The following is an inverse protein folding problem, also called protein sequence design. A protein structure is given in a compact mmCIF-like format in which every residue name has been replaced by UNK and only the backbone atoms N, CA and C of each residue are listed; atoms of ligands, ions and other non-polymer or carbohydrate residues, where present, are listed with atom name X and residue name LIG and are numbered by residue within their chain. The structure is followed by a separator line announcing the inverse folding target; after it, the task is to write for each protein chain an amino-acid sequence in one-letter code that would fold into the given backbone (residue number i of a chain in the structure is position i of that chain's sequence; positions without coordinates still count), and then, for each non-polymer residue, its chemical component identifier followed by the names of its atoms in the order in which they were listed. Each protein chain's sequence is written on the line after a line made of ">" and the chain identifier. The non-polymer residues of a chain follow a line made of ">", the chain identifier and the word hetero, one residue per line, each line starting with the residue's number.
data_IF_836146571803
#
_entry.id   IF_836146571803
#
_cell.length_a   1.000
_cell.length_b   1.000
_cell.length_c   1.000
_cell.angle_alpha   90.00
_cell.angle_beta   90.00
_cell.angle_gamma   90.00
#
_symmetry.space_group_name_H-M   'P 1'
#
loop_
_entity.id
_entity.type
_entity.pdbx_description
1 polymer ?
#
# COMPACT_ATOMS: atom_id res chain seq x y z
N UNK A 1 -6.70 -49.24 -23.58
CA UNK A 1 -6.29 -49.71 -21.97
C UNK A 1 -5.02 -50.10 -21.21
N UNK A 2 -4.59 -49.25 -19.87
CA UNK A 2 -3.95 -49.13 -18.74
C UNK A 2 -3.99 -47.76 -18.27
N UNK A 3 -4.71 -47.23 -17.49
CA UNK A 3 -4.58 -45.38 -16.80
C UNK A 3 -3.90 -46.18 -15.39
N UNK A 4 -2.39 -45.71 -14.97
CA UNK A 4 -1.90 -46.29 -13.99
C UNK A 4 -2.56 -44.99 -12.93
N UNK A 5 -3.24 -45.76 -11.96
CA UNK A 5 -3.31 -45.23 -10.36
C UNK A 5 -2.04 -45.09 -9.80
N UNK A 6 -2.00 -44.06 -9.36
CA UNK A 6 -1.03 -43.60 -8.16
C UNK A 6 -1.44 -42.48 -7.35
N UNK A 7 -1.68 -43.49 -5.97
CA UNK A 7 -2.07 -42.78 -4.66
C UNK A 7 -1.17 -41.71 -4.19
N UNK A 8 -2.77 -40.80 -3.44
CA UNK A 8 -2.44 -39.81 -2.38
C UNK A 8 -1.89 -40.41 -1.30
N UNK A 9 -0.57 -39.68 -1.05
CA UNK A 9 -0.24 -40.07 0.51
C UNK A 9 -1.07 -38.65 1.41
N UNK A 10 -1.67 -39.07 2.19
CA UNK A 10 -2.20 -37.98 3.45
C UNK A 10 -1.16 -37.75 4.09
N UNK A 11 -0.29 -36.84 4.64
CA UNK A 11 0.57 -36.26 6.00
C UNK A 11 -0.44 -35.77 6.73
N UNK A 12 -0.91 -36.11 7.27
CA UNK A 12 -1.61 -35.61 8.81
C UNK A 12 0.23 -35.37 9.19
N UNK A 13 0.29 -33.90 9.92
CA UNK A 13 1.18 -33.32 10.83
C UNK A 13 0.32 -32.35 11.67
N UNK A 14 -0.06 -33.03 12.89
CA UNK A 14 -0.47 -32.08 13.94
C UNK A 14 1.26 -32.02 14.64
N UNK A 15 1.51 -30.49 15.08
CA UNK A 15 1.87 -30.34 16.59
C UNK A 15 1.40 -28.84 16.24
N UNK A 16 0.86 -28.59 17.68
CA UNK A 16 0.44 -27.75 18.59
C UNK A 16 1.89 -27.16 19.67
N UNK A 17 2.12 -25.94 19.69
CA UNK A 17 3.05 -25.60 20.73
C UNK A 17 2.36 -24.13 21.05
N UNK A 18 1.15 -23.62 21.77
CA UNK A 18 0.77 -22.32 22.44
C UNK A 18 2.13 -21.97 23.57
N UNK A 19 2.72 -20.46 23.53
CA UNK A 19 3.12 -20.28 24.59
C UNK A 19 2.80 -19.05 24.60
N UNK A 20 2.13 -18.96 26.34
CA UNK A 20 1.66 -17.68 26.90
C UNK A 20 2.77 -17.02 27.72
N UNK A 21 3.49 -15.76 26.88
CA UNK A 21 4.43 -14.98 27.52
C UNK A 21 3.96 -13.63 28.74
N UNK A 22 3.51 -13.47 29.80
CA UNK A 22 3.10 -12.62 30.43
C UNK A 22 3.76 -11.48 30.92
N UNK A 23 4.18 -10.27 31.39
CA UNK A 23 4.91 -9.30 31.90
C UNK A 23 6.05 -8.80 30.78
N UNK A 24 6.60 -7.24 31.12
CA UNK A 24 6.60 -6.72 32.54
C UNK A 24 5.80 -5.15 32.05
N UNK A 25 4.63 -5.04 33.40
CA UNK A 25 4.56 -3.54 33.40
C UNK A 25 5.61 -2.64 34.09
N UNK A 26 6.21 -1.94 33.28
CA UNK A 26 7.41 -0.73 33.90
C UNK A 26 6.36 0.63 34.91
N UNK A 27 6.49 0.28 35.83
CA UNK A 27 6.07 1.84 36.75
C UNK A 27 7.26 2.19 36.61
N UNK A 28 7.20 3.35 36.04
CA UNK A 28 8.81 4.73 36.76
C UNK A 28 7.47 5.95 37.14
N UNK A 29 8.08 5.80 38.42
CA UNK A 29 8.10 6.85 38.91
C UNK A 29 9.43 7.54 39.89
N UNK A 30 9.51 8.95 40.02
CA UNK A 30 10.24 9.92 40.51
C UNK A 30 10.71 10.59 39.51
N UNK A 31 10.60 12.81 39.45
CA UNK A 31 11.11 13.81 39.79
C UNK A 31 10.25 14.26 39.74
N UNK A 32 10.12 14.88 41.22
CA UNK A 32 9.42 16.38 41.59
C UNK A 32 9.96 17.55 41.22
N UNK A 33 9.84 18.79 40.87
CA UNK A 33 9.75 20.07 41.67
C UNK A 33 10.89 21.21 40.41
N UNK A 34 11.27 22.59 40.15
CA UNK A 34 9.86 23.40 41.14
C UNK A 34 9.10 24.38 40.06
N UNK A 35 8.20 25.05 40.25
CA UNK A 35 7.78 26.20 40.44
C UNK A 35 7.39 27.78 39.15
N UNK A 36 6.20 28.62 39.15
CA UNK A 36 5.76 29.01 38.04
C UNK A 36 6.02 29.96 37.27
N UNK A 37 6.14 30.16 36.43
CA UNK A 37 6.32 30.96 35.00
C UNK A 37 4.76 31.45 34.81
N UNK A 38 4.16 32.72 35.12
CA UNK A 38 3.57 33.31 34.45
C UNK A 38 4.02 33.66 32.75
N UNK A 39 2.88 33.87 31.99
CA UNK A 39 3.02 33.49 30.71
C UNK A 39 1.68 34.13 29.53
N UNK A 40 1.58 35.03 29.24
CA UNK A 40 -0.02 35.04 28.68
C UNK A 40 -0.17 34.23 27.82
N UNK A 41 -1.50 33.61 27.66
CA UNK A 41 -2.16 32.49 26.65
C UNK A 41 -2.80 33.68 25.75
N UNK A 42 -2.08 33.58 24.20
CA UNK A 42 -2.79 34.11 23.32
C UNK A 42 -3.87 33.26 22.86
N UNK A 43 -4.97 34.01 22.89
CA UNK A 43 -6.14 32.95 22.40
C UNK A 43 -6.18 32.40 21.41
N UNK A 44 -7.14 31.07 22.24
CA UNK A 44 -7.75 30.23 21.56
C UNK A 44 -8.65 30.38 20.54
N UNK A 45 -8.05 31.13 19.23
CA UNK A 45 -8.85 30.75 17.80
C UNK A 45 -8.92 28.98 17.77
N UNK A 46 -9.39 28.92 17.75
CA UNK A 46 -10.04 27.25 17.27
C UNK A 46 -10.32 27.48 15.54
N UNK A 47 -9.71 28.09 15.05
CA UNK A 47 -9.46 27.63 13.59
C UNK A 47 -10.24 26.47 13.29
N UNK A 48 -11.60 26.13 12.64
CA UNK A 48 -12.01 25.37 11.71
C UNK A 48 -11.17 24.78 10.77
N UNK A 49 -10.91 23.05 10.91
CA UNK A 49 -9.41 22.50 9.42
C UNK A 49 -10.81 23.76 8.42
N UNK A 50 -9.86 23.60 7.13
CA UNK A 50 -10.19 24.20 6.15
C UNK A 50 -10.81 22.91 5.66
N UNK A 51 -12.26 22.38 5.63
CA UNK A 51 -13.19 21.98 5.34
C UNK A 51 -12.96 22.06 3.63
N UNK A 52 -11.59 22.00 3.02
CA UNK A 52 -11.63 21.53 1.41
C UNK A 52 -12.47 20.44 0.78
N UNK A 53 -13.19 20.76 -0.35
CA UNK A 53 -13.11 19.76 -0.65
C UNK A 53 -11.72 19.14 -1.30
N UNK A 54 -10.90 18.22 -0.77
CA UNK A 54 -9.79 17.71 -1.15
C UNK A 54 -10.41 16.44 -1.68
N UNK A 55 -11.51 16.27 -2.05
CA UNK A 55 -11.73 15.33 -3.27
C UNK A 55 -11.30 14.90 -4.01
N UNK A 56 -10.39 13.62 -4.21
CA UNK A 56 -9.48 13.87 -5.54
C UNK A 56 -10.17 13.30 -6.41
N UNK A 57 -10.26 13.56 -7.94
CA UNK A 57 -10.75 13.46 -8.67
C UNK A 57 -10.38 12.62 -9.43
N UNK A 58 -10.51 11.01 -9.71
CA UNK A 58 -10.03 10.09 -10.36
C UNK A 58 -9.77 10.24 -11.74
N UNK A 59 -11.95 11.31 -12.41
CA UNK A 59 -11.08 11.37 -13.45
C UNK A 59 -10.00 12.56 -14.27
N UNK A 60 -9.41 12.99 -13.30
CA UNK A 60 -7.73 13.66 -13.62
C UNK A 60 -6.82 13.00 -13.54
N UNK A 61 -6.86 11.76 -13.24
CA UNK A 61 -5.85 10.55 -13.21
C UNK A 61 -5.43 9.98 -14.22
N UNK A 62 -6.25 10.10 -15.83
CA UNK A 62 -5.94 9.31 -16.56
C UNK A 62 -4.84 9.66 -16.93
N UNK A 63 -3.89 8.47 -17.79
CA UNK A 63 -3.02 8.73 -18.68
C UNK A 63 -1.93 7.57 -17.73
N UNK A 64 -0.58 7.83 -18.20
CA UNK A 64 0.58 7.05 -17.57
C UNK A 64 1.21 7.27 -16.66
N UNK A 65 1.23 6.68 -15.41
CA UNK A 65 2.34 7.03 -14.48
C UNK A 65 3.23 6.17 -14.41
N UNK A 66 4.32 7.06 -13.66
CA UNK A 66 5.41 5.84 -13.72
C UNK A 66 6.49 6.10 -12.27
N UNK A 67 6.84 5.06 -11.53
CA UNK A 67 7.90 5.65 -10.65
C UNK A 67 8.28 4.09 -9.96
N UNK A 68 7.96 4.19 -8.80
CA UNK A 68 8.69 2.95 -7.71
C UNK A 68 7.88 2.76 -6.49
N UNK A 69 8.19 1.45 -5.92
CA UNK A 69 7.70 1.07 -4.49
C UNK A 69 8.57 0.81 -3.60
N UNK A 70 8.84 0.78 -2.16
CA UNK A 70 9.84 0.43 -1.54
C UNK A 70 9.70 -0.76 -1.08
N UNK A 71 10.81 -1.48 -1.13
CA UNK A 71 10.37 -2.98 -0.08
C UNK A 71 11.58 -2.87 0.75
N UNK A 72 11.52 -3.91 1.44
CA UNK A 72 12.86 -4.27 2.65
C UNK A 72 14.05 -5.15 1.63
N UNK A 73 14.14 -5.62 0.56
CA UNK A 73 14.91 -6.08 -0.29
C UNK A 73 15.52 -4.48 -1.57
N UNK A 74 14.92 -3.20 -1.51
CA UNK A 74 15.09 -2.59 -2.64
C UNK A 74 14.11 -1.74 -3.31
N UNK A 75 13.59 -0.79 -3.90
CA UNK A 75 13.04 -0.21 -4.86
C UNK A 75 12.59 -1.42 -6.13
N UNK A 76 11.29 -1.35 -5.86
CA UNK A 76 10.71 -2.20 -7.47
C UNK A 76 9.85 -1.05 -8.11
N UNK A 77 9.99 -1.22 -9.86
CA UNK A 77 9.79 -0.34 -10.40
C UNK A 77 8.11 -0.58 -10.50
N UNK A 78 7.45 0.50 -10.83
CA UNK A 78 6.02 0.51 -10.87
C UNK A 78 6.06 1.58 -11.87
N UNK A 79 4.63 1.13 -13.00
CA UNK A 79 4.30 1.28 -14.11
C UNK A 79 2.75 1.50 -14.03
N UNK A 80 1.51 2.85 -14.09
CA UNK A 80 0.03 2.85 -14.02
C UNK A 80 -0.15 3.08 -14.98
N UNK A 81 -0.92 3.03 -15.58
CA UNK A 81 -2.08 3.41 -17.17
C UNK A 81 -3.71 3.53 -16.40
N UNK A 82 -3.53 4.64 -16.35
CA UNK A 82 -5.19 4.39 -15.47
C UNK A 82 -5.99 5.24 -17.45
N UNK A 83 -7.25 4.13 -17.26
CA UNK A 83 -8.03 4.24 -18.38
C UNK A 83 -8.93 5.46 -18.62
N UNK A 84 -10.00 5.34 -18.54
CA UNK A 84 -11.31 6.51 -18.76
C UNK A 84 -12.20 5.62 -17.60
N UNK A 85 -12.72 6.74 -16.45
CA UNK A 85 -12.98 6.90 -15.21
C UNK A 85 -14.59 7.03 -15.71
N UNK A 86 -15.47 5.96 -15.36
CA UNK A 86 -17.23 5.89 -15.93
C UNK A 86 -17.77 6.56 -15.11
N UNK A 87 -17.40 7.36 -13.05
CA UNK A 87 -18.46 8.32 -12.58
C UNK A 87 -18.11 7.12 -11.39
N UNK A 88 -17.64 5.88 -11.61
CA UNK A 88 -17.54 5.41 -9.93
C UNK A 88 -16.20 4.81 -9.63
N UNK A 89 -15.85 4.19 -10.80
CA UNK A 89 -14.18 3.96 -11.13
C UNK A 89 -13.49 3.86 -12.23
N UNK A 90 -12.34 4.10 -12.28
CA UNK A 90 -11.73 3.51 -13.06
C UNK A 90 -11.30 2.49 -13.38
N UNK A 91 -10.40 2.05 -14.64
CA UNK A 91 -9.42 0.69 -14.83
C UNK A 91 -8.24 0.90 -14.56
N UNK A 92 -7.10 0.29 -14.12
CA UNK A 92 -6.07 0.42 -14.62
C UNK A 92 -5.15 -0.46 -15.21
N UNK A 93 -4.28 -0.57 -15.49
CA UNK A 93 -2.93 -1.47 -15.54
C UNK A 93 -1.68 -0.95 -15.05
N UNK A 94 -1.02 -2.27 -13.96
CA UNK A 94 -0.06 -1.92 -13.60
C UNK A 94 1.00 -2.82 -13.68
N UNK A 95 2.15 -2.44 -14.29
CA UNK A 95 3.26 -3.38 -14.37
C UNK A 95 4.11 -2.74 -13.56
N UNK A 96 5.02 -4.61 -13.07
CA UNK A 96 5.99 -4.41 -12.29
C UNK A 96 6.97 -5.04 -12.93
N UNK A 97 8.06 -3.64 -12.73
CA UNK A 97 9.81 -4.41 -13.34
C UNK A 97 10.57 -3.94 -12.17
N UNK A 98 12.05 -3.92 -12.90
CA UNK A 98 13.62 -3.75 -11.95
C UNK A 98 13.23 -2.44 -11.48
N UNK A 99 13.57 -1.69 -10.41
CA UNK A 99 13.78 -0.66 -10.00
C UNK A 99 15.70 0.06 -10.59
N UNK A 100 16.23 1.02 -10.93
CA UNK A 100 17.40 1.49 -11.05
C UNK A 100 17.85 1.31 -9.52
N UNK A 101 18.61 0.35 -8.79
CA UNK A 101 19.20 0.27 -7.59
C UNK A 101 18.26 -1.22 -7.09
N UNK A 102 17.27 -1.33 -7.38
CA UNK A 102 16.60 -2.21 -7.08
C UNK A 102 17.16 -3.81 -7.33
N UNK A 103 16.22 -4.71 -6.46
CA UNK A 103 16.71 -6.78 -6.90
C UNK A 103 15.72 -6.54 -8.14
N UNK A 104 16.59 -7.74 -9.06
CA UNK A 104 16.52 -8.29 -10.06
C UNK A 104 14.74 -8.81 -9.63
N UNK A 105 14.12 -8.30 -10.80
CA UNK A 105 12.98 -8.77 -10.42
C UNK A 105 12.08 -9.44 -11.69
N UNK A 106 11.27 -10.75 -12.18
CA UNK A 106 10.70 -11.21 -13.79
C UNK A 106 9.36 -10.05 -13.75
N UNK A 107 9.67 -9.18 -14.87
CA UNK A 107 8.76 -8.07 -15.30
C UNK A 107 6.98 -8.97 -15.38
N UNK A 108 5.62 -8.19 -15.07
CA UNK A 108 4.84 -9.07 -14.99
C UNK A 108 3.39 -7.75 -14.60
N UNK A 109 2.41 -7.57 -15.05
CA UNK A 109 1.19 -6.76 -15.17
C UNK A 109 0.06 -7.46 -15.08
N UNK A 110 -0.81 -6.51 -14.55
CA UNK A 110 -2.68 -6.64 -13.80
C UNK A 110 -3.14 -6.01 -14.13
N UNK A 111 -4.28 -6.27 -14.28
CA UNK A 111 -5.53 -5.04 -13.94
C UNK A 111 -5.89 -4.58 -12.79
N UNK A 112 -5.97 -3.80 -12.42
CA UNK A 112 -6.81 -2.73 -11.06
C UNK A 112 -7.95 -2.08 -11.41
N UNK A 113 -8.69 -1.84 -10.61
CA UNK A 113 -9.44 -0.89 -10.54
C UNK A 113 -9.29 0.29 -9.70
N UNK A 114 -9.26 1.30 -9.62
CA UNK A 114 -9.00 2.28 -9.14
C UNK A 114 -10.56 3.43 -8.55
N UNK A 115 -10.40 3.71 -7.57
CA UNK A 115 -11.89 3.73 -6.81
C UNK A 115 -11.35 4.41 -5.83
N UNK A 116 -12.23 6.02 -5.04
CA UNK A 116 -12.05 6.89 -3.84
C UNK A 116 -12.55 5.93 -2.87
N UNK A 117 -11.97 5.86 -1.97
CA UNK A 117 -12.60 5.15 -0.20
C UNK A 117 -13.00 6.56 0.29
N UNK A 118 -14.09 6.11 1.69
CA UNK A 118 -14.98 6.87 2.39
C UNK A 118 -13.47 7.89 2.96
N UNK A 119 -12.63 7.30 3.00
CA UNK A 119 -11.13 8.54 3.97
C UNK A 119 -10.56 9.64 2.89
N UNK A 120 -10.52 9.52 1.70
CA UNK A 120 -9.87 9.82 0.74
C UNK A 120 -9.13 9.25 -0.10
N UNK A 121 -8.60 7.85 0.61
CA UNK A 121 -7.38 7.69 -0.47
C UNK A 121 -7.95 6.80 -1.62
N UNK A 122 -7.32 7.29 -2.88
CA UNK A 122 -7.38 6.84 -4.03
C UNK A 122 -7.03 5.25 -4.21
N UNK A 123 -7.79 3.86 -3.79
CA UNK A 123 -7.46 2.64 -3.88
C UNK A 123 -7.49 1.97 -5.37
N UNK A 124 -6.35 1.41 -5.48
CA UNK A 124 -5.85 0.38 -6.46
C UNK A 124 -6.19 -0.86 -5.99
N UNK A 125 -7.06 -1.73 -6.68
CA UNK A 125 -7.18 -3.28 -6.44
C UNK A 125 -7.11 -3.84 -7.19
N UNK A 126 -6.09 -4.88 -6.72
CA UNK A 126 -5.95 -5.77 -8.41
C UNK A 126 -7.40 -6.88 -8.30
N UNK A 127 -7.53 -6.90 -10.27
CA UNK A 127 -8.12 -7.86 -10.31
C UNK A 127 -7.72 -9.15 -10.70
N UNK A 128 -6.81 -9.14 -12.08
CA UNK A 128 -6.05 -10.15 -12.16
C UNK A 128 -5.36 -10.33 -12.83
N UNK A 129 -4.37 -11.24 -13.44
CA UNK A 129 -3.02 -11.24 -14.35
C UNK A 129 -3.54 -10.80 -15.53
N UNK A 130 -2.40 -10.05 -16.21
CA UNK A 130 -2.79 -9.98 -17.70
C UNK A 130 -1.33 -10.65 -18.27
N UNK A 131 -0.20 -10.64 -17.62
CA UNK A 131 1.20 -10.95 -17.59
C UNK A 131 1.79 -11.36 -16.37
N UNK A 132 1.51 -12.88 -15.51
CA UNK A 132 1.71 -13.04 -14.82
C UNK A 132 4.20 -13.26 -14.23
N UNK A 133 3.93 -12.27 -13.50
CA UNK A 133 5.43 -12.70 -13.04
C UNK A 133 5.29 -13.89 -11.91
N UNK A 134 6.70 -14.88 -12.38
CA UNK A 134 6.85 -15.62 -11.73
C UNK A 134 7.66 -15.38 -10.51
N UNK A 135 6.90 -15.78 -9.39
CA UNK A 135 7.69 -15.49 -7.64
C UNK A 135 6.93 -14.11 -7.33
N UNK A 136 6.11 -13.26 -7.80
CA UNK A 136 5.82 -12.24 -7.40
C UNK A 136 4.27 -12.15 -7.07
N UNK A 137 3.54 -11.27 -6.37
CA UNK A 137 2.28 -11.33 -6.01
C UNK A 137 1.48 -9.83 -6.60
N UNK A 138 0.45 -10.01 -7.34
CA UNK A 138 -0.41 -8.58 -7.59
C UNK A 138 0.02 -7.69 -6.33
N UNK A 139 -0.03 -6.39 -6.45
CA UNK A 139 -0.07 -4.92 -5.67
C UNK A 139 -0.98 -4.76 -5.55
N UNK A 140 -1.73 -4.76 -4.28
CA UNK A 140 -2.83 -3.63 -4.12
C UNK A 140 -2.03 -2.33 -3.86
N UNK A 141 -2.50 -0.92 -3.68
CA UNK A 141 -2.27 0.32 -3.18
C UNK A 141 -2.85 1.16 -3.22
N UNK A 142 -3.06 2.06 -2.20
CA UNK A 142 -3.37 3.30 -1.99
C UNK A 142 -3.06 4.60 -2.23
N UNK A 143 -3.20 5.95 -2.92
CA UNK A 143 -2.79 7.01 -2.96
C UNK A 143 -3.49 8.24 -1.90
N UNK A 144 -2.25 8.46 -1.34
CA UNK A 144 -2.80 9.41 -0.35
C UNK A 144 -2.61 11.14 -0.54
N UNK A 145 -1.58 11.50 -1.74
CA UNK A 145 -1.00 12.34 -2.01
C UNK A 145 -1.27 12.85 -3.41
N UNK A 146 -1.94 13.60 -4.02
CA UNK A 146 -1.29 13.94 -5.59
C UNK A 146 -1.28 15.33 -5.88
N UNK A 147 -0.24 16.13 -6.22
CA UNK A 147 0.07 17.56 -6.18
C UNK A 147 0.88 17.60 -7.88
N UNK A 148 0.00 18.17 -8.43
CA UNK A 148 -0.02 18.05 -10.01
C UNK A 148 0.69 16.79 -10.65
N UNK A 149 1.43 16.14 -11.02
CA UNK A 149 2.37 15.37 -11.95
C UNK A 149 2.91 14.49 -10.49
N UNK A 150 2.51 14.30 -9.49
CA UNK A 150 3.13 13.65 -8.52
C UNK A 150 1.85 13.30 -7.67
N UNK A 151 2.29 11.96 -7.52
CA UNK A 151 1.13 10.87 -6.47
C UNK A 151 1.95 10.32 -5.54
N UNK A 152 1.58 10.10 -4.67
CA UNK A 152 2.55 9.65 -3.00
C UNK A 152 1.33 8.64 -2.53
N UNK A 153 1.76 7.43 -1.84
CA UNK A 153 0.67 6.76 -1.65
C UNK A 153 1.58 5.61 -0.87
N UNK A 154 0.93 4.45 -0.26
CA UNK A 154 0.95 3.11 0.22
C UNK A 154 0.46 1.82 -0.38
N UNK A 155 1.93 0.86 -0.21
CA UNK A 155 1.45 -0.46 -0.73
C UNK A 155 0.29 -1.21 -0.23
N UNK A 156 -0.38 -1.94 -0.04
CA UNK A 156 -1.70 -2.49 0.99
C UNK A 156 -0.74 -3.80 0.72
N UNK A 157 -0.37 -4.01 1.40
CA UNK A 157 -0.10 -5.53 1.71
C UNK A 157 -1.26 -7.14 1.98
N UNK A 158 -1.20 -7.96 1.21
CA UNK A 158 -1.88 -9.48 1.67
C UNK A 158 -1.38 -9.73 2.86
N UNK A 159 -1.50 -10.73 3.66
CA UNK A 159 -0.23 -11.61 4.34
C UNK A 159 0.77 -12.24 3.71
N UNK A 160 2.31 -11.48 3.64
CA UNK A 160 2.78 -12.32 2.68
C UNK A 160 4.21 -11.47 1.88
N UNK A 161 3.60 -10.18 1.47
CA UNK A 161 3.97 -9.11 1.13
C UNK A 161 4.40 -7.73 2.51
N UNK A 162 5.10 -8.53 3.25
CA UNK A 162 5.75 -7.78 4.82
C UNK A 162 6.52 -6.96 4.20
N UNK A 163 6.35 -5.74 4.02
CA UNK A 163 7.44 -4.75 4.08
C UNK A 163 7.36 -3.53 2.74
N UNK A 164 6.75 -3.92 2.30
CA UNK A 164 6.73 -2.65 1.18
C UNK A 164 5.76 -1.73 1.28
N UNK A 165 6.28 -0.49 1.53
CA UNK A 165 5.69 0.96 1.74
C UNK A 165 4.90 1.64 1.16
N UNK A 166 6.10 2.44 0.64
CA UNK A 166 6.08 3.68 0.25
C UNK A 166 5.74 3.52 -1.37
N UNK A 167 4.95 4.27 -2.38
CA UNK A 167 4.78 4.78 -3.84
C UNK A 167 4.73 5.55 -4.10
N UNK A 168 5.56 6.10 -4.83
CA UNK A 168 5.83 7.36 -5.26
C UNK A 168 5.87 7.47 -7.37
N UNK A 169 5.05 7.95 -7.93
CA UNK A 169 4.29 7.86 -9.64
C UNK A 169 5.06 9.37 -9.91
N UNK A 170 5.06 9.68 -10.89
CA UNK A 170 5.05 10.70 -11.73
C UNK A 170 4.52 10.56 -12.96
N UNK A 171 4.09 11.71 -13.66
CA UNK A 171 3.10 11.41 -14.63
C UNK A 171 4.09 11.32 -16.03
N UNK A 172 4.14 10.86 -16.92
CA UNK A 172 4.42 10.41 -18.10
C UNK A 172 3.89 11.55 -19.27
#
# INVERSE_FOLDING_TARGET
>A
MRIRTRRLVAGLSLLAATVVTAGCAGEQEGTPSPAPGNGERPGSSTAAPPGGDSGYDIGKLNGTWKGTYLCPEGPGGLTVEIDEYNGEFASATVSLATADGGPEITPGSHRSDAFLSDDGTILFASIRWIEQAEGTGMIDFGITEVAGDAMMGYVLGEAGQRGCTDVVLNRQ
#
